data_IF_395068927011
#
_entry.id   IF_395068927011
#
_cell.length_a   1.000
_cell.length_b   1.000
_cell.length_c   1.000
_cell.angle_alpha   90.00
_cell.angle_beta   90.00
_cell.angle_gamma   90.00
#
_symmetry.space_group_name_H-M   'P 1'
#
loop_
_entity.id
_entity.type
_entity.pdbx_description
1 polymer ?
#
# COMPACT_ATOMS: atom_id res chain seq x y z
N UNK A 1 -2.09 5.53 27.53
CA UNK A 1 -2.87 6.69 26.57
C UNK A 1 -2.28 7.25 26.21
N UNK A 2 -1.91 7.46 24.69
CA UNK A 2 -0.97 8.50 24.57
C UNK A 2 -2.62 10.06 23.95
N UNK A 3 -2.23 10.88 23.98
CA UNK A 3 -3.75 11.87 24.20
C UNK A 3 -3.91 13.06 22.66
N UNK A 4 -3.67 12.11 21.40
CA UNK A 4 -3.29 12.74 20.00
C UNK A 4 -4.14 12.01 19.56
N UNK A 5 -5.24 12.14 18.44
CA UNK A 5 -5.25 11.48 17.09
C UNK A 5 -4.06 11.53 16.66
N UNK A 6 -3.57 10.34 16.23
CA UNK A 6 -2.75 9.87 15.03
C UNK A 6 -3.16 10.84 13.69
N UNK A 7 -2.96 12.22 13.06
CA UNK A 7 -2.59 12.62 11.90
C UNK A 7 -1.98 12.19 11.42
N UNK A 8 -2.31 11.47 10.49
CA UNK A 8 -0.57 10.74 9.11
C UNK A 8 -0.43 12.05 8.60
N UNK A 9 1.08 13.17 9.63
CA UNK A 9 1.08 14.14 8.32
C UNK A 9 2.17 13.93 7.40
N UNK A 10 2.48 12.72 6.79
CA UNK A 10 2.78 11.68 5.47
C UNK A 10 2.22 11.95 4.47
N UNK A 11 2.85 12.32 3.28
CA UNK A 11 2.52 12.17 1.95
C UNK A 11 2.11 10.39 2.01
N UNK A 12 1.18 9.85 1.91
CA UNK A 12 0.73 8.47 1.82
C UNK A 12 0.85 7.86 0.30
N UNK A 13 1.26 6.98 0.47
CA UNK A 13 1.61 5.72 -1.13
C UNK A 13 -0.04 5.31 -0.93
N UNK A 14 -0.28 5.08 -2.22
CA UNK A 14 -1.77 4.85 -2.58
C UNK A 14 -1.04 3.73 -4.05
N UNK A 15 -1.80 2.67 -4.25
CA UNK A 15 -1.13 1.78 -5.00
C UNK A 15 -2.99 1.35 -5.49
N UNK A 16 -2.81 1.58 -6.87
CA UNK A 16 -4.23 1.46 -7.93
C UNK A 16 -4.08 0.60 -8.75
N UNK A 17 -5.07 -0.53 -8.74
CA UNK A 17 -5.44 -1.62 -9.75
C UNK A 17 -6.40 -1.08 -10.94
N UNK A 18 -5.94 -0.75 -11.83
CA UNK A 18 -6.56 -0.29 -13.29
C UNK A 18 -6.44 -1.95 -14.05
N UNK A 19 -8.00 -1.94 -14.55
CA UNK A 19 -8.44 -2.45 -15.61
C UNK A 19 -7.84 -2.47 -17.25
N UNK A 20 -7.57 -3.27 -17.77
CA UNK A 20 -7.21 -3.13 -19.40
C UNK A 20 -7.64 -1.95 -19.91
N UNK A 21 -8.48 -1.17 -19.70
CA UNK A 21 -9.06 -0.21 -20.58
C UNK A 21 -8.47 1.29 -19.69
N UNK A 22 -7.74 1.01 -18.41
CA UNK A 22 -7.57 2.07 -17.22
C UNK A 22 -8.26 2.59 -16.50
N UNK A 23 -9.67 1.57 -16.00
CA UNK A 23 -10.47 2.23 -15.10
C UNK A 23 -10.00 1.49 -14.09
N UNK A 24 -10.40 2.58 -12.88
CA UNK A 24 -9.71 1.75 -11.49
C UNK A 24 -10.92 0.83 -10.94
N UNK A 25 -9.82 -0.26 -10.80
CA UNK A 25 -10.88 -1.69 -10.41
C UNK A 25 -10.53 -1.91 -8.39
N UNK A 26 -9.29 -1.29 -8.14
CA UNK A 26 -9.25 -1.42 -6.89
C UNK A 26 -8.01 -0.27 -6.05
N UNK A 27 -8.36 0.12 -5.00
CA UNK A 27 -7.42 1.06 -4.27
C UNK A 27 -7.41 0.97 -2.91
N UNK A 28 -5.61 0.81 -3.01
CA UNK A 28 -5.07 0.37 -0.92
C UNK A 28 -4.64 1.71 -0.46
N UNK A 29 -4.98 2.13 0.38
CA UNK A 29 -4.49 3.45 0.82
C UNK A 29 -3.47 3.01 2.00
N UNK A 30 -2.00 3.73 1.92
CA UNK A 30 -1.29 3.92 3.53
C UNK A 30 -1.54 4.41 3.85
N UNK A 31 -2.63 4.82 5.16
CA UNK A 31 -2.84 5.78 5.81
C UNK A 31 -1.81 6.37 7.03
N UNK A 32 -0.97 4.94 7.74
CA UNK A 32 -0.12 4.92 8.57
C UNK A 32 1.39 5.57 7.88
N UNK A 33 1.25 5.91 6.82
CA UNK A 33 2.70 5.96 6.32
C UNK A 33 3.72 4.66 6.48
N UNK A 34 3.59 3.72 6.48
CA UNK A 34 3.98 2.37 6.59
C UNK A 34 5.08 1.96 5.45
N UNK A 35 4.40 2.56 4.63
CA UNK A 35 5.22 2.53 2.82
C UNK A 35 5.47 3.22 2.01
N UNK A 36 7.03 4.20 2.19
CA UNK A 36 7.09 5.74 1.76
C UNK A 36 7.44 5.40 0.43
N UNK A 37 6.68 5.72 -0.46
CA UNK A 37 7.15 6.09 -1.75
C UNK A 37 7.63 4.48 -2.38
N UNK A 38 6.22 3.60 -2.79
CA UNK A 38 5.85 2.50 -2.97
C UNK A 38 6.61 2.64 -4.82
N UNK A 39 7.70 1.71 -5.18
CA UNK A 39 8.27 1.71 -6.55
C UNK A 39 7.89 0.35 -7.47
N UNK A 40 7.56 -0.79 -6.82
CA UNK A 40 7.26 -1.70 -7.54
C UNK A 40 5.74 -2.53 -6.68
N UNK A 41 5.11 -3.50 -7.47
CA UNK A 41 3.94 -4.25 -6.70
C UNK A 41 3.58 -5.23 -7.53
N UNK A 42 3.77 -6.30 -7.36
CA UNK A 42 3.31 -7.52 -7.52
C UNK A 42 2.46 -8.44 -6.65
N UNK A 43 1.17 -9.14 -7.43
CA UNK A 43 0.18 -9.91 -7.15
C UNK A 43 0.75 -11.65 -7.48
N UNK A 44 1.13 -12.13 -6.37
CA UNK A 44 1.26 -13.56 -6.57
C UNK A 44 0.17 -14.17 -5.20
N UNK A 45 -0.47 -15.62 -5.15
CA UNK A 45 -1.03 -16.04 -4.97
C UNK A 45 -1.80 -15.17 -3.53
N UNK A 46 -2.83 -14.46 -3.91
CA UNK A 46 -3.46 -13.45 -3.04
C UNK A 46 -2.62 -12.87 -1.72
N UNK A 47 -1.25 -12.74 -2.19
CA UNK A 47 -0.51 -11.91 -1.82
C UNK A 47 0.12 -10.25 -2.57
N UNK A 48 -0.37 -9.21 -2.34
CA UNK A 48 0.42 -8.37 -2.42
C UNK A 48 1.99 -7.93 -2.34
N UNK A 49 2.97 -8.03 -3.20
CA UNK A 49 4.07 -7.75 -2.89
C UNK A 49 4.66 -5.89 -3.10
N UNK A 50 5.19 -5.30 -2.30
CA UNK A 50 5.81 -3.97 -2.30
C UNK A 50 7.21 -3.89 -2.04
N UNK A 51 7.51 -3.00 -3.26
CA UNK A 51 9.01 -2.81 -3.04
C UNK A 51 9.02 -1.32 -2.78
N UNK A 52 10.35 -0.78 -2.21
CA UNK A 52 10.32 0.42 -1.56
C UNK A 52 11.71 1.00 -2.27
N UNK A 53 12.34 2.30 -2.41
CA UNK A 53 13.37 2.58 -2.46
C UNK A 53 14.27 3.20 -1.08
N UNK A 54 13.24 3.19 -0.26
CA UNK A 54 13.55 3.15 0.87
C UNK A 54 14.09 2.62 2.29
N UNK A 55 13.01 1.44 2.06
CA UNK A 55 12.92 0.15 3.11
C UNK A 55 13.92 -0.66 2.70
N UNK A 56 15.12 -1.09 3.90
CA UNK A 56 15.33 -2.56 3.50
C UNK A 56 14.92 -3.56 3.61
N UNK A 57 13.57 -3.46 3.23
CA UNK A 57 13.11 -4.73 3.22
C UNK A 57 11.44 -4.94 2.25
N UNK A 58 10.87 -5.96 1.72
CA UNK A 58 10.04 -5.90 0.88
C UNK A 58 8.10 -6.07 2.26
N UNK A 59 7.59 -5.23 1.67
CA UNK A 59 6.20 -4.84 1.96
C UNK A 59 5.53 -6.24 1.94
N UNK A 60 4.14 -6.51 2.17
CA UNK A 60 3.50 -7.62 2.17
C UNK A 60 2.03 -7.53 2.78
N UNK A 61 1.22 -7.48 1.78
CA UNK A 61 -0.28 -7.69 2.21
C UNK A 61 -0.72 -8.73 1.71
N UNK A 62 -1.44 -9.56 2.72
CA UNK A 62 -2.59 -10.79 2.41
C UNK A 62 -3.82 -10.07 1.94
N UNK A 63 -4.37 -10.74 1.31
CA UNK A 63 -5.92 -10.40 0.81
C UNK A 63 -6.80 -11.52 2.11
N UNK A 64 -7.19 -10.76 2.56
CA UNK A 64 -8.48 -11.76 3.75
C UNK A 64 -9.47 -11.72 2.59
N UNK A 65 -9.51 -13.07 2.03
CA UNK A 65 -10.61 -13.81 1.15
C UNK A 65 -12.18 -13.92 2.42
N UNK A 66 -12.78 -12.86 2.07
CA UNK A 66 -14.19 -13.13 2.54
C UNK A 66 -15.35 -14.45 2.47
#
# INVERSE_FOLDING_TARGET
MLPFPLIPKGKSSMLIRLDENGQVIEIWKDFQNELPNACEVLEHDDTLYTGSFYLPYIGRLRRLSN
#
